data_IF_755821019428
#
_entry.id   IF_755821019428
#
_cell.length_a   1.000
_cell.length_b   1.000
_cell.length_c   1.000
_cell.angle_alpha   90.00
_cell.angle_beta   90.00
_cell.angle_gamma   90.00
#
_symmetry.space_group_name_H-M   'P 1'
#
loop_
_entity.id
_entity.type
_entity.pdbx_description
1 polymer ?
#
# COMPACT_ATOMS: atom_id res chain seq x y z
N UNK A 1 -51.60 -30.28 -49.84
CA UNK A 1 -51.72 -30.86 -48.63
C UNK A 1 -49.80 -29.75 -48.23
N UNK A 2 -50.43 -28.98 -47.36
CA UNK A 2 -48.86 -28.06 -46.85
C UNK A 2 -48.64 -28.84 -45.48
N UNK A 3 -47.82 -29.69 -45.37
CA UNK A 3 -47.10 -30.13 -44.11
C UNK A 3 -47.19 -28.98 -43.49
N UNK A 4 -47.48 -28.76 -42.74
CA UNK A 4 -47.55 -27.93 -40.94
C UNK A 4 -45.53 -28.52 -40.40
N UNK A 5 -44.78 -27.54 -40.24
CA UNK A 5 -43.37 -28.33 -39.33
C UNK A 5 -44.08 -28.60 -38.04
N UNK A 6 -43.60 -30.10 -37.66
CA UNK A 6 -43.29 -30.51 -36.55
C UNK A 6 -43.33 -29.82 -35.38
N UNK A 7 -43.73 -28.66 -34.56
CA UNK A 7 -43.46 -28.18 -33.93
C UNK A 7 -42.63 -28.71 -32.52
N UNK A 8 -43.12 -30.29 -32.19
CA UNK A 8 -42.59 -30.86 -30.85
C UNK A 8 -41.23 -31.28 -31.25
N UNK A 9 -40.72 -31.13 -32.64
CA UNK A 9 -39.43 -31.25 -32.75
C UNK A 9 -38.38 -29.90 -32.56
N UNK A 10 -39.36 -29.42 -33.06
CA UNK A 10 -38.16 -27.65 -32.34
C UNK A 10 -38.24 -27.70 -30.88
N UNK A 11 -39.28 -28.02 -30.37
CA UNK A 11 -39.43 -27.78 -28.99
C UNK A 11 -38.27 -28.62 -28.23
N UNK A 12 -38.07 -29.88 -28.47
CA UNK A 12 -37.40 -30.70 -28.17
C UNK A 12 -35.63 -30.27 -28.31
N UNK A 13 -35.75 -29.97 -29.38
CA UNK A 13 -34.19 -29.26 -29.98
C UNK A 13 -34.06 -27.97 -29.03
N UNK A 14 -34.86 -27.13 -28.73
CA UNK A 14 -35.13 -26.33 -27.41
C UNK A 14 -34.55 -26.49 -26.10
N UNK A 15 -35.08 -27.71 -25.83
CA UNK A 15 -35.58 -27.86 -24.44
C UNK A 15 -33.46 -28.76 -24.22
N UNK A 16 -33.46 -29.46 -24.81
CA UNK A 16 -31.85 -30.44 -25.16
C UNK A 16 -30.46 -29.29 -25.09
N UNK A 17 -30.77 -28.18 -25.63
CA UNK A 17 -29.93 -27.25 -26.04
C UNK A 17 -29.96 -26.23 -24.38
N UNK A 18 -31.11 -26.15 -23.89
CA UNK A 18 -31.57 -25.23 -22.31
C UNK A 18 -30.62 -26.46 -20.97
N UNK A 19 -30.85 -27.72 -21.43
CA UNK A 19 -30.01 -29.23 -21.02
C UNK A 19 -28.76 -28.98 -21.06
N UNK A 20 -28.03 -28.77 -21.52
CA UNK A 20 -26.57 -28.54 -22.64
C UNK A 20 -26.16 -27.93 -21.59
N UNK A 21 -26.91 -26.45 -21.57
CA UNK A 21 -26.04 -25.23 -21.20
C UNK A 21 -26.02 -25.35 -19.61
N UNK A 22 -27.12 -25.41 -18.74
CA UNK A 22 -27.32 -25.93 -17.68
C UNK A 22 -26.39 -27.25 -16.89
N UNK A 23 -26.18 -27.80 -17.53
CA UNK A 23 -25.20 -28.79 -17.27
C UNK A 23 -23.97 -28.37 -17.47
N UNK A 24 -23.28 -27.83 -18.79
CA UNK A 24 -22.09 -26.91 -18.34
C UNK A 24 -21.88 -25.66 -17.53
N UNK A 25 -22.78 -24.87 -16.94
CA UNK A 25 -22.89 -23.98 -15.89
C UNK A 25 -22.66 -24.66 -14.82
N UNK A 26 -23.17 -25.75 -14.58
CA UNK A 26 -23.00 -26.59 -13.16
C UNK A 26 -21.83 -27.36 -13.37
N UNK A 27 -21.32 -27.41 -14.16
CA UNK A 27 -19.89 -28.05 -14.22
C UNK A 27 -18.99 -26.92 -13.68
N UNK A 28 -18.80 -25.37 -14.62
CA UNK A 28 -18.62 -24.39 -14.37
C UNK A 28 -18.35 -23.95 -12.36
N UNK A 29 -19.92 -23.82 -12.16
CA UNK A 29 -20.10 -23.97 -10.81
C UNK A 29 -19.37 -24.88 -9.88
N UNK A 30 -19.24 -26.26 -9.95
CA UNK A 30 -18.62 -27.21 -9.47
C UNK A 30 -17.11 -26.77 -9.65
N UNK A 31 -16.60 -26.43 -10.55
CA UNK A 31 -15.03 -26.49 -10.93
C UNK A 31 -14.75 -25.04 -9.89
N UNK A 32 -15.49 -24.12 -10.19
CA UNK A 32 -15.29 -23.09 -9.00
C UNK A 32 -15.18 -23.54 -7.68
N UNK A 33 -16.27 -24.34 -7.13
CA UNK A 33 -16.78 -24.79 -5.79
C UNK A 33 -15.10 -26.13 -5.41
N UNK A 34 -15.40 -26.77 -6.42
CA UNK A 34 -13.92 -27.57 -6.49
C UNK A 34 -12.68 -26.80 -6.16
N UNK A 35 -11.97 -25.97 -6.94
CA UNK A 35 -10.87 -24.78 -6.36
C UNK A 35 -10.93 -24.74 -5.37
N UNK A 36 -11.91 -23.77 -4.65
CA UNK A 36 -12.55 -23.69 -3.27
C UNK A 36 -12.44 -24.54 -2.23
N UNK A 37 -13.01 -25.84 -2.36
CA UNK A 37 -12.76 -26.63 -1.75
C UNK A 37 -11.51 -27.58 -1.10
N UNK A 38 -10.70 -27.70 -2.81
CA UNK A 38 -9.34 -28.17 -2.52
C UNK A 38 -8.42 -27.54 -1.79
N UNK A 39 -8.24 -26.19 -2.22
CA UNK A 39 -7.64 -25.28 -1.15
C UNK A 39 -7.87 -25.70 0.12
N UNK A 40 -9.09 -25.32 0.96
CA UNK A 40 -9.79 -25.47 2.27
C UNK A 40 -9.39 -27.09 2.43
N UNK A 41 -9.35 -28.03 1.78
CA UNK A 41 -8.90 -29.77 1.89
C UNK A 41 -7.33 -29.59 2.45
N UNK A 42 -6.59 -28.99 1.68
CA UNK A 42 -5.03 -29.08 2.17
C UNK A 42 -4.31 -28.52 2.57
N UNK A 43 -5.49 -28.14 3.67
CA UNK A 43 -4.43 -27.61 5.23
C UNK A 43 -5.26 -27.89 6.12
N UNK A 44 -6.20 -28.88 6.21
CA UNK A 44 -6.89 -29.75 7.40
C UNK A 44 -5.59 -30.84 8.06
N UNK A 45 -4.61 -30.68 7.98
CA UNK A 45 -3.54 -31.51 9.18
C UNK A 45 -3.43 -30.97 10.68
N UNK A 46 -5.09 -30.40 10.97
CA UNK A 46 -5.19 -30.85 12.41
C UNK A 46 -5.06 -29.22 13.03
N UNK A 47 -4.88 -27.96 12.69
CA UNK A 47 -5.11 -26.87 13.11
C UNK A 47 -6.20 -25.79 12.12
N UNK A 48 -7.14 -25.48 13.47
CA UNK A 48 -8.26 -24.95 12.43
C UNK A 48 -7.45 -22.93 12.27
N UNK A 49 -7.07 -22.69 10.92
CA UNK A 49 -6.58 -21.79 10.78
C UNK A 49 -7.56 -21.16 9.81
N UNK A 50 -8.87 -20.37 9.86
CA UNK A 50 -9.36 -19.78 8.89
C UNK A 50 -8.72 -18.74 8.01
N UNK A 51 -8.30 -19.22 7.15
CA UNK A 51 -8.00 -18.43 5.79
C UNK A 51 -8.83 -17.64 4.98
N UNK A 52 -9.41 -16.70 5.82
CA UNK A 52 -10.53 -15.87 4.87
C UNK A 52 -9.32 -15.88 3.35
N UNK A 53 -9.63 -15.75 2.15
CA UNK A 53 -9.43 -15.90 0.96
C UNK A 53 -10.16 -14.89 0.37
N UNK A 54 -10.26 -13.67 0.73
CA UNK A 54 -11.43 -12.42 -0.48
C UNK A 54 -10.58 -12.62 -2.09
N UNK A 55 -10.42 -13.54 -2.40
CA UNK A 55 -10.07 -13.30 -4.59
C UNK A 55 -11.50 -13.46 -4.70
N UNK A 56 -11.18 -11.67 -5.30
CA UNK A 56 -12.28 -11.30 -6.45
C UNK A 56 -11.93 -11.95 -7.58
N UNK A 57 -12.65 -12.62 -8.00
CA UNK A 57 -11.90 -13.23 -9.60
C UNK A 57 -11.47 -12.43 -10.07
N UNK A 58 -10.23 -12.34 -10.95
CA UNK A 58 -9.91 -11.54 -11.76
C UNK A 58 -9.99 -12.03 -12.99
N UNK A 59 -10.60 -11.29 -13.84
CA UNK A 59 -10.21 -11.81 -15.56
C UNK A 59 -8.98 -11.13 -15.72
N UNK A 60 -8.69 -12.05 -16.84
CA UNK A 60 -7.30 -12.15 -17.38
C UNK A 60 -6.50 -11.19 -17.05
N UNK A 61 -6.49 -10.02 -17.03
CA UNK A 61 -5.28 -8.51 -17.19
C UNK A 61 -4.58 -8.00 -15.52
N UNK A 62 -4.97 -8.86 -14.60
CA UNK A 62 -4.44 -8.41 -13.09
C UNK A 62 -3.65 -9.39 -12.43
N UNK A 63 -2.53 -9.19 -11.97
CA UNK A 63 -1.83 -10.51 -11.21
C UNK A 63 -2.37 -9.84 -9.74
N UNK A 64 -3.50 -10.67 -9.02
CA UNK A 64 -3.87 -10.53 -7.94
C UNK A 64 -2.22 -11.53 -7.35
N UNK A 65 -1.55 -10.97 -6.17
CA UNK A 65 -0.43 -11.71 -5.77
C UNK A 65 -0.41 -11.59 -4.33
N UNK A 66 -1.89 -12.32 -3.72
CA UNK A 66 -1.71 -12.81 -2.11
C UNK A 66 -1.08 -14.09 -2.18
N UNK A 67 -0.29 -14.10 -1.69
CA UNK A 67 0.98 -15.17 -1.22
C UNK A 67 0.64 -15.05 0.29
N UNK A 68 0.45 -14.20 1.26
CA UNK A 68 1.06 -14.20 3.04
C UNK A 68 -0.02 -15.17 3.53
N UNK A 69 -0.40 -15.36 4.63
CA UNK A 69 -0.87 -16.10 5.20
C UNK A 69 -1.41 -14.79 5.99
N UNK A 70 -2.93 -15.06 6.06
CA UNK A 70 -4.10 -13.82 6.91
C UNK A 70 -3.87 -12.53 5.99
N UNK A 71 -3.76 -12.19 4.43
CA UNK A 71 -3.35 -11.27 4.07
C UNK A 71 -4.52 -10.91 2.92
N UNK A 72 -4.67 -9.54 2.92
CA UNK A 72 -5.85 -9.18 2.03
C UNK A 72 -5.49 -8.44 1.00
N UNK A 73 -6.31 -8.03 -0.35
CA UNK A 73 -5.86 -7.72 -1.37
C UNK A 73 -7.27 -6.44 -1.40
N UNK A 74 -7.71 -5.65 -1.52
CA UNK A 74 -9.23 -4.65 -2.01
C UNK A 74 -8.72 -4.38 -3.65
N UNK A 75 -9.90 -4.36 -4.59
CA UNK A 75 -9.89 -3.15 -5.70
C UNK A 75 -8.84 -3.19 -6.59
N UNK A 76 -8.47 -4.90 -7.17
CA UNK A 76 -7.90 -5.10 -8.30
C UNK A 76 -7.95 -4.47 -9.53
N UNK A 77 -7.57 -3.16 -10.26
CA UNK A 77 -6.75 -2.93 -10.90
C UNK A 77 -6.00 -3.17 -12.04
N UNK A 78 -4.64 -3.03 -10.92
CA UNK A 78 -3.33 -3.17 -11.40
C UNK A 78 -2.34 -3.72 -10.22
N UNK A 79 -1.95 -4.71 -9.83
CA UNK A 79 -0.62 -5.39 -9.90
C UNK A 79 -0.81 -5.31 -8.02
N UNK A 80 -1.71 -4.93 -7.26
CA UNK A 80 -2.19 -5.25 -5.91
C UNK A 80 -0.97 -6.50 -5.32
N UNK A 81 -0.39 -6.24 -4.28
CA UNK A 81 0.72 -7.24 -3.77
C UNK A 81 0.35 -7.23 -2.63
N UNK A 82 -0.37 -8.09 -1.73
CA UNK A 82 0.24 -8.98 -0.15
C UNK A 82 0.94 -10.17 -0.38
N UNK A 83 2.11 -9.95 0.44
CA UNK A 83 2.66 -11.18 0.46
C UNK A 83 3.17 -11.76 1.41
N UNK A 84 3.00 -11.03 2.36
CA UNK A 84 3.47 -11.18 3.89
C UNK A 84 2.01 -11.70 4.83
N UNK A 85 2.51 -12.13 6.34
CA UNK A 85 1.74 -12.32 7.28
C UNK A 85 1.05 -11.12 7.33
N UNK A 86 -0.22 -11.03 7.53
CA UNK A 86 -1.28 -10.14 7.69
C UNK A 86 -1.19 -8.65 7.29
N UNK A 87 -0.52 -8.76 5.84
CA UNK A 87 -0.50 -7.78 4.68
C UNK A 87 -1.52 -7.46 4.19
N UNK A 88 -1.70 -6.38 4.07
CA UNK A 88 -3.04 -5.65 3.11
C UNK A 88 -2.51 -4.51 2.31
N UNK A 89 -3.20 -4.63 1.45
CA UNK A 89 -3.07 -3.90 0.05
C UNK A 89 -4.12 -3.31 -0.54
N UNK A 90 -4.62 -2.58 -0.50
CA UNK A 90 -5.65 -1.59 -1.03
C UNK A 90 -5.68 -0.72 -2.31
N UNK A 91 -6.06 -0.40 -3.09
CA UNK A 91 -6.01 0.26 -4.18
C UNK A 91 -5.66 0.20 -5.82
N UNK A 92 -4.52 0.86 -6.32
CA UNK A 92 -4.37 0.48 -7.63
C UNK A 92 -2.86 0.45 -7.11
N UNK A 93 -2.03 -0.61 -7.90
CA UNK A 93 -0.66 -0.90 -7.54
C UNK A 93 0.29 -0.48 -6.80
N UNK A 94 -0.53 -1.49 -5.25
CA UNK A 94 -0.34 -1.01 -3.69
C UNK A 94 0.91 -2.14 -3.44
N UNK A 95 1.67 -2.64 -2.73
CA UNK A 95 2.11 -3.10 -2.37
C UNK A 95 2.71 -3.30 -0.65
N UNK A 96 2.46 -4.32 -0.07
CA UNK A 96 2.60 -4.71 1.30
C UNK A 96 3.22 -6.44 1.50
N UNK A 97 4.51 -5.89 1.66
CA UNK A 97 5.51 -7.19 1.39
C UNK A 97 6.13 -7.95 2.49
N UNK A 98 5.82 -7.54 3.40
CA UNK A 98 6.05 -7.48 5.10
C UNK A 98 5.09 -7.97 6.11
N UNK A 99 4.95 -8.15 7.39
CA UNK A 99 4.62 -9.04 8.14
C UNK A 99 3.43 -7.62 9.03
N UNK A 100 1.90 -7.84 8.98
CA UNK A 100 1.78 -6.80 9.43
C UNK A 100 1.26 -5.34 8.71
N UNK A 101 1.74 -5.44 7.24
CA UNK A 101 2.12 -4.09 6.37
C UNK A 101 1.13 -3.76 5.97
N UNK A 102 0.82 -2.50 5.26
CA UNK A 102 -1.07 -2.03 4.62
C UNK A 102 0.18 -0.82 3.89
N UNK A 103 -0.48 -1.09 2.62
CA UNK A 103 -0.45 -0.32 2.04
C UNK A 103 -1.70 0.28 0.96
N UNK A 104 -1.90 1.27 0.94
CA UNK A 104 -3.61 1.73 0.60
C UNK A 104 -3.37 3.08 -0.26
N UNK A 105 -4.44 3.68 -1.52
CA UNK A 105 -3.96 4.33 -2.85
C UNK A 105 -3.53 3.59 -3.75
N UNK A 106 -2.77 4.84 -4.83
CA UNK A 106 -1.80 4.24 -5.93
C UNK A 106 -0.87 4.62 -5.76
N UNK A 107 -0.14 3.62 -6.25
CA UNK A 107 1.60 2.92 -6.11
C UNK A 107 2.03 2.80 -5.01
N UNK A 108 1.68 2.86 -4.01
CA UNK A 108 2.20 2.74 -2.48
C UNK A 108 2.94 1.42 -2.17
N UNK A 109 4.07 1.92 -1.45
CA UNK A 109 4.68 0.78 -0.82
C UNK A 109 5.02 0.32 0.64
N UNK A 110 4.32 -0.04 1.29
CA UNK A 110 4.90 -0.95 2.35
C UNK A 110 5.99 -2.20 2.81
N UNK A 111 6.87 -1.85 3.21
CA UNK A 111 8.02 -2.99 2.68
C UNK A 111 8.76 -3.81 3.93
N UNK A 112 8.08 -2.95 4.91
CA UNK A 112 8.93 -3.24 6.13
C UNK A 112 7.70 -3.87 7.62
N UNK A 113 7.82 -4.53 8.21
CA UNK A 113 7.14 -5.11 9.50
C UNK A 113 6.20 -4.10 10.36
N UNK A 114 4.95 -3.68 10.13
CA UNK A 114 3.58 -2.89 10.77
C UNK A 114 4.07 -1.56 9.82
N UNK A 115 4.74 -1.37 8.60
CA UNK A 115 4.93 -0.40 8.24
C UNK A 115 3.78 -0.06 7.34
N UNK A 116 3.03 0.98 7.34
CA UNK A 116 1.95 1.87 6.54
C UNK A 116 2.74 3.42 5.59
N UNK A 117 1.63 2.85 4.32
CA UNK A 117 1.94 3.91 3.55
C UNK A 117 -0.09 3.96 2.89
N UNK A 118 0.16 5.20 2.77
CA UNK A 118 -1.02 5.83 2.19
C UNK A 118 -1.06 6.70 1.18
N UNK A 119 -2.18 7.00 0.17
CA UNK A 119 -2.29 8.57 -0.69
C UNK A 119 -1.51 8.03 -1.86
N UNK A 120 -0.82 8.88 -2.68
CA UNK A 120 0.40 8.14 -3.84
C UNK A 120 1.40 7.78 -4.09
N UNK A 121 2.20 7.22 -4.49
CA UNK A 121 3.24 7.39 -4.56
C UNK A 121 4.35 7.87 -3.30
N UNK A 122 3.91 6.79 -2.06
CA UNK A 122 4.34 6.75 -1.16
C UNK A 122 5.04 5.77 -0.51
N UNK A 123 5.98 6.03 0.28
CA UNK A 123 6.80 4.13 0.07
C UNK A 123 7.09 4.46 1.70
N UNK A 124 6.94 3.40 2.23
CA UNK A 124 6.93 3.20 3.71
C UNK A 124 7.95 1.83 3.91
N UNK A 125 8.96 2.04 4.27
CA UNK A 125 10.08 1.17 4.37
C UNK A 125 10.75 0.86 5.44
N UNK A 126 11.22 1.85 6.62
CA UNK A 126 11.35 1.85 7.96
C UNK A 126 10.24 0.41 8.51
N UNK A 127 11.01 -0.36 9.73
CA UNK A 127 10.11 -0.79 10.80
C UNK A 127 9.00 0.21 11.58
N UNK A 128 8.05 0.04 10.85
CA UNK A 128 6.77 0.50 12.06
C UNK A 128 6.99 2.02 11.60
N UNK A 129 7.11 1.92 10.38
CA UNK A 129 6.91 3.51 10.05
C UNK A 129 5.65 4.03 8.97
N UNK A 130 5.25 5.39 8.80
CA UNK A 130 4.05 5.66 8.31
C UNK A 130 4.22 6.51 7.09
N UNK A 131 3.81 6.62 6.17
CA UNK A 131 4.49 7.74 5.26
C UNK A 131 2.82 7.66 4.57
N UNK A 132 2.22 9.19 4.18
CA UNK A 132 1.10 9.51 3.41
C UNK A 132 0.89 11.03 2.77
N UNK A 133 0.42 11.20 1.81
CA UNK A 133 0.02 12.23 1.07
C UNK A 133 0.59 11.96 -0.17
N UNK A 134 1.50 12.56 -0.89
CA UNK A 134 1.82 12.47 -2.42
C UNK A 134 3.42 12.06 -2.44
N UNK A 135 4.06 10.89 -3.22
CA UNK A 135 5.60 11.05 -2.94
C UNK A 135 6.37 11.41 -1.50
N UNK A 136 5.93 11.06 -0.58
CA UNK A 136 6.45 10.87 0.23
C UNK A 136 7.42 9.51 0.79
N UNK A 137 8.55 9.71 1.45
CA UNK A 137 9.15 8.01 1.96
C UNK A 137 9.22 8.69 3.44
N UNK A 138 9.12 7.25 3.87
CA UNK A 138 9.33 6.70 5.73
C UNK A 138 9.97 6.08 5.73
N UNK A 139 11.47 6.34 5.91
CA UNK A 139 12.26 4.85 5.92
C UNK A 139 12.97 4.68 7.22
N UNK A 140 13.15 5.56 7.72
CA UNK A 140 13.60 5.17 9.37
C UNK A 140 13.06 4.58 10.18
N UNK A 141 13.21 3.96 11.46
CA UNK A 141 12.65 3.11 12.18
C UNK A 141 11.59 4.13 12.96
N UNK A 142 10.14 3.48 13.00
CA UNK A 142 9.14 4.50 13.42
C UNK A 142 9.06 6.17 13.05
N UNK A 143 9.74 6.09 11.95
CA UNK A 143 9.41 7.29 11.38
C UNK A 143 8.27 7.76 10.83
N UNK A 144 7.99 9.08 10.30
CA UNK A 144 6.46 9.54 9.87
C UNK A 144 7.04 10.81 9.05
N UNK A 145 6.56 10.52 7.58
CA UNK A 145 6.20 11.09 6.74
C UNK A 145 5.21 11.94 5.85
N UNK A 146 5.32 12.83 6.06
CA UNK A 146 3.28 13.60 5.52
C UNK A 146 3.66 14.48 4.87
N UNK A 147 2.46 14.95 3.95
CA UNK A 147 2.96 16.05 2.82
C UNK A 147 2.98 15.66 1.29
N UNK A 148 3.99 16.14 0.46
CA UNK A 148 4.46 16.40 -0.94
C UNK A 148 5.85 16.39 -0.64
N UNK A 149 6.47 14.86 -1.08
CA UNK A 149 7.88 15.04 -1.35
C UNK A 149 8.64 14.93 -0.01
N UNK A 150 7.95 14.67 0.96
CA UNK A 150 8.43 14.50 2.09
C UNK A 150 9.56 13.11 2.54
N UNK A 151 10.76 13.31 3.53
CA UNK A 151 11.61 12.70 3.34
C UNK A 151 11.90 12.42 4.85
N UNK A 152 11.51 10.95 5.70
CA UNK A 152 11.91 10.46 7.07
C UNK A 152 12.52 9.63 6.97
N UNK A 153 13.89 9.61 6.79
CA UNK A 153 15.27 8.85 7.21
C UNK A 153 15.64 8.32 8.49
N UNK A 154 15.88 9.34 9.46
CA UNK A 154 16.18 9.13 10.81
C UNK A 154 15.11 8.19 11.17
N UNK A 155 15.56 7.49 12.38
CA UNK A 155 14.71 6.80 13.25
C UNK A 155 14.08 7.62 13.92
N UNK A 156 13.04 7.23 14.11
CA UNK A 156 12.15 8.35 14.86
C UNK A 156 11.95 9.52 14.35
N UNK A 157 12.20 9.91 13.42
CA UNK A 157 12.29 11.18 12.78
C UNK A 157 10.89 11.46 12.31
N UNK A 158 10.14 12.71 12.08
CA UNK A 158 9.14 13.41 11.32
C UNK A 158 9.20 14.62 10.47
N UNK A 159 8.78 14.09 9.16
CA UNK A 159 9.06 15.06 8.06
C UNK A 159 7.64 15.64 7.79
N UNK A 160 7.27 17.03 7.44
CA UNK A 160 6.05 17.25 7.09
C UNK A 160 6.23 18.66 5.95
N UNK A 161 5.01 18.81 5.40
CA UNK A 161 4.97 19.99 4.06
C UNK A 161 5.55 19.59 2.91
N UNK A 162 5.84 20.49 2.43
CA UNK A 162 6.52 20.02 1.05
C UNK A 162 8.23 20.23 0.77
N UNK A 163 8.50 18.88 0.22
CA UNK A 163 10.20 18.23 0.17
C UNK A 163 10.65 18.64 1.50
N UNK A 164 10.59 18.79 2.57
CA UNK A 164 11.14 18.88 4.13
C UNK A 164 11.89 17.33 4.04
N UNK A 165 12.58 17.41 4.71
CA UNK A 165 13.76 16.13 4.55
C UNK A 165 14.01 15.71 6.43
N UNK A 166 13.97 15.05 7.38
CA UNK A 166 14.35 14.51 8.71
C UNK A 166 15.12 13.34 8.64
N UNK A 167 16.27 13.95 8.42
CA UNK A 167 17.58 12.31 8.39
C UNK A 167 17.83 12.21 9.65
N UNK A 168 18.32 13.05 10.36
CA UNK A 168 18.82 12.98 12.07
C UNK A 168 18.12 11.84 12.95
N UNK A 169 18.37 11.02 13.34
CA UNK A 169 17.69 10.36 14.61
C UNK A 169 17.10 11.43 15.55
N UNK A 170 15.93 11.40 15.92
CA UNK A 170 14.76 11.62 16.39
C UNK A 170 14.73 13.42 16.00
N UNK A 171 14.63 13.68 14.63
CA UNK A 171 15.12 14.86 13.78
C UNK A 171 13.49 15.26 13.65
N UNK A 172 13.13 16.55 13.72
CA UNK A 172 11.86 16.71 13.02
C UNK A 172 12.05 17.77 11.50
N UNK A 173 11.30 18.03 10.84
CA UNK A 173 11.51 18.48 9.70
C UNK A 173 10.43 19.26 8.90
N UNK A 174 9.77 20.64 8.76
CA UNK A 174 8.54 20.98 8.73
C UNK A 174 8.89 22.20 7.72
N UNK A 175 7.32 22.31 7.16
CA UNK A 175 7.36 23.54 5.85
C UNK A 175 7.65 23.40 4.16
N UNK A 176 8.70 24.00 4.04
CA UNK A 176 8.97 24.21 2.46
C UNK A 176 10.89 23.96 2.66
N UNK A 177 10.76 22.92 1.81
CA UNK A 177 12.46 22.65 1.54
C UNK A 177 13.27 22.91 2.71
N UNK A 178 13.21 22.46 4.29
CA UNK A 178 13.26 21.85 5.48
C UNK A 178 14.13 21.05 5.21
N UNK A 179 15.36 21.25 5.94
CA UNK A 179 16.40 19.64 6.62
C UNK A 179 16.80 19.83 7.78
N UNK A 180 16.35 18.86 8.84
CA UNK A 180 17.11 18.66 10.13
C UNK A 180 17.91 17.35 9.75
N UNK A 181 18.90 17.70 9.71
CA UNK A 181 20.23 16.75 9.29
C UNK A 181 20.92 15.55 10.52
N UNK A 182 21.19 16.71 11.71
CA UNK A 182 21.64 15.95 13.00
C UNK A 182 20.58 15.55 13.61
N UNK A 183 21.47 14.41 14.66
CA UNK A 183 20.11 13.56 16.23
C UNK A 183 19.84 15.25 16.46
N UNK A 184 18.79 14.82 16.80
CA UNK A 184 17.67 15.24 17.64
C UNK A 184 17.36 16.95 17.40
N UNK A 185 17.70 17.09 15.98
CA UNK A 185 17.40 18.41 15.13
C UNK A 185 16.33 19.13 14.82
N UNK A 186 15.91 20.06 14.66
CA UNK A 186 14.65 20.95 14.62
C UNK A 186 14.93 21.84 13.29
N UNK A 187 13.97 21.54 12.52
CA UNK A 187 14.17 22.76 11.17
C UNK A 187 12.69 22.84 10.56
N UNK A 188 12.15 24.23 10.74
CA UNK A 188 10.50 24.50 10.10
C UNK A 188 10.64 25.84 9.93
N UNK A 189 10.63 25.85 8.42
CA UNK A 189 10.03 26.74 7.89
C UNK A 189 10.25 26.80 6.05
N UNK A 190 10.98 27.88 5.44
CA UNK A 190 11.43 27.63 3.69
C UNK A 190 12.63 27.69 4.13
N UNK A 191 13.36 26.54 3.42
CA UNK A 191 14.88 26.42 3.09
C UNK A 191 15.65 26.52 4.59
N UNK A 192 14.93 26.31 5.80
CA UNK A 192 15.54 26.37 7.00
C UNK A 192 16.14 24.84 7.46
N UNK A 193 17.46 25.02 7.51
CA UNK A 193 18.50 23.51 7.66
C UNK A 193 19.33 23.77 9.32
N UNK A 194 18.94 22.19 9.74
CA UNK A 194 19.30 22.20 11.26
C UNK A 194 20.43 21.28 11.29
N UNK A 195 21.84 21.82 11.38
CA UNK A 195 22.95 20.63 10.79
C UNK A 195 23.75 20.30 12.22
N UNK A 196 23.38 20.65 13.76
CA UNK A 196 24.05 20.56 14.81
C UNK A 196 23.18 19.16 15.52
N UNK A 197 23.74 18.73 16.13
CA UNK A 197 22.54 18.03 17.31
C UNK A 197 22.12 18.58 18.10
N UNK A 198 20.90 18.40 18.64
CA UNK A 198 19.76 19.11 19.45
C UNK A 198 19.92 20.82 19.13
N UNK A 199 19.99 20.91 18.16
CA UNK A 199 19.99 22.52 16.90
C UNK A 199 18.63 22.40 16.22
N UNK A 200 18.01 23.78 16.59
CA UNK A 200 16.79 24.21 16.23
C UNK A 200 17.43 25.44 14.70
N UNK A 201 16.25 25.73 13.56
CA UNK A 201 16.54 26.27 12.57
C UNK A 201 14.77 26.83 12.20
N UNK A 202 14.55 28.32 12.51
CA UNK A 202 13.49 28.42 12.00
C UNK A 202 13.29 29.69 11.42
N UNK A 203 12.02 29.78 10.51
CA UNK A 203 12.09 31.30 9.32
C UNK A 203 12.72 30.59 8.23
N UNK A 204 13.23 31.59 7.46
CA UNK A 204 13.66 31.65 5.84
C UNK A 204 14.71 31.42 5.88
N UNK A 205 15.29 30.60 5.19
CA UNK A 205 17.10 30.21 4.50
C UNK A 205 17.61 30.14 5.97
N UNK A 206 17.58 29.29 6.94
CA UNK A 206 18.39 29.93 8.01
C UNK A 206 18.88 28.01 7.97
N UNK A 207 20.71 28.29 8.30
CA UNK A 207 21.20 27.34 8.66
C UNK A 207 21.92 27.34 10.25
N UNK A 208 22.02 26.17 10.66
CA UNK A 208 22.51 26.52 11.79
C UNK A 208 24.21 26.43 11.58
N UNK A 209 25.40 27.24 11.46
CA UNK A 209 26.33 27.05 11.12
C UNK A 209 27.52 27.01 12.56
N UNK A 210 26.64 27.54 13.32
CA UNK A 210 27.73 27.70 14.44
C UNK A 210 26.94 27.98 16.03
N UNK A 211 25.41 27.62 15.71
CA UNK A 211 24.67 27.66 17.15
C UNK A 211 23.10 26.96 17.13
N UNK A 212 23.26 26.60 18.10
CA UNK A 212 22.34 25.44 18.25
C UNK A 212 21.13 25.95 18.01
N UNK A 213 20.63 27.20 18.34
CA UNK A 213 19.25 27.86 18.09
C UNK A 213 19.24 29.14 16.90
N UNK A 214 18.51 29.32 16.16
CA UNK A 214 18.76 30.45 14.98
C UNK A 214 17.09 30.64 14.71
N UNK A 215 16.83 31.83 14.66
CA UNK A 215 15.11 32.51 14.07
C UNK A 215 16.27 33.11 13.22
N UNK A 216 15.33 33.34 12.00
CA UNK A 216 15.90 34.76 10.89
C UNK A 216 14.64 34.80 10.31
N UNK A 217 14.53 35.85 8.98
CA UNK A 217 13.87 36.14 7.97
C UNK A 217 15.00 36.52 7.09
N UNK A 218 16.10 35.76 6.72
CA UNK A 218 16.78 35.69 5.65
C UNK A 218 15.82 35.81 4.47
N UNK A 219 16.33 36.65 3.76
CA UNK A 219 16.40 36.36 1.99
C UNK A 219 17.10 35.18 1.37
N UNK A 220 15.97 34.18 0.77
CA UNK A 220 17.07 33.34 -0.11
C UNK A 220 18.23 33.98 -0.73
N UNK A 221 19.64 33.64 -0.45
CA UNK A 221 20.74 34.09 -1.22
C UNK A 221 21.20 33.11 -2.35
#
# INVERSE_FOLDING_TARGET
MSFAPDKSAEDKGRINAVEDYLSLLTERIKFCFNGIDENIAQKSDGKEEKQLIYSTIADEVGQLTATGKNCEIFNDYENNIASSLYAHAEGSGTKATAPGAHAEGNGTTASNSYAHAEGRETTASGESSHAEGNNTTASGYCSHAEGNGTVADGGYSHAEGYNAAARGFYSHAGGINSEAKAEASFAHGEYAVSNYRGGAAFGISNKTKNALFVVGNGSPG
#
